data_IF_991118757186
#
_entry.id   IF_991118757186
#
_cell.length_a   1.000
_cell.length_b   1.000
_cell.length_c   1.000
_cell.angle_alpha   90.00
_cell.angle_beta   90.00
_cell.angle_gamma   90.00
#
_symmetry.space_group_name_H-M   'P 1'
#
loop_
_entity.id
_entity.type
_entity.pdbx_description
1 polymer ?
#
# COMPACT_ATOMS: atom_id res chain seq x y z
N UNK A 1 13.31 16.90 11.12
CA UNK A 1 12.58 15.45 10.38
C UNK A 1 11.32 16.10 11.64
N UNK A 2 10.14 16.88 11.13
CA UNK A 2 9.06 16.61 11.93
C UNK A 2 8.19 15.41 12.50
N UNK A 3 8.11 15.85 14.15
CA UNK A 3 7.75 14.50 14.69
C UNK A 3 6.73 13.83 14.31
N UNK A 4 5.71 14.14 14.08
CA UNK A 4 4.78 13.09 13.50
C UNK A 4 5.38 11.97 12.37
N UNK A 5 6.37 12.22 11.55
CA UNK A 5 6.98 11.81 10.79
C UNK A 5 7.53 10.29 11.49
N UNK A 6 9.10 11.07 12.46
CA UNK A 6 9.58 9.86 13.81
C UNK A 6 8.43 8.73 14.61
N UNK A 7 7.54 9.48 14.93
CA UNK A 7 6.49 8.60 15.51
C UNK A 7 6.07 7.89 14.39
N UNK A 8 5.77 7.63 13.23
CA UNK A 8 5.11 7.54 12.14
C UNK A 8 6.36 5.38 11.97
N UNK A 9 7.11 5.91 11.67
CA UNK A 9 8.45 5.18 11.50
C UNK A 9 8.59 4.30 12.30
N UNK A 10 8.74 4.76 13.52
CA UNK A 10 8.73 4.06 15.08
C UNK A 10 7.67 3.03 15.51
N UNK A 11 6.68 3.44 14.65
CA UNK A 11 5.01 2.53 14.98
C UNK A 11 5.62 1.26 13.44
N UNK A 12 5.32 1.78 12.63
CA UNK A 12 5.77 0.52 11.12
C UNK A 12 7.09 -0.02 11.68
N UNK A 13 8.51 0.05 12.46
CA UNK A 13 9.16 -0.57 12.83
C UNK A 13 8.82 -1.84 13.39
N UNK A 14 8.10 -1.14 14.77
CA UNK A 14 7.74 -2.15 15.57
C UNK A 14 7.09 -2.69 15.37
N UNK A 15 5.96 -2.12 14.10
CA UNK A 15 5.08 -3.63 13.39
C UNK A 15 5.57 -4.76 12.46
N UNK A 16 7.11 -4.59 12.27
CA UNK A 16 8.16 -5.29 11.91
C UNK A 16 7.73 -5.14 9.98
N UNK A 17 7.48 -3.77 9.73
CA UNK A 17 7.06 -3.33 8.06
C UNK A 17 8.46 -2.86 7.33
N UNK A 18 9.22 -2.52 8.31
CA UNK A 18 10.50 -1.63 8.64
C UNK A 18 11.78 -2.81 8.83
N UNK A 19 12.86 -2.49 7.66
CA UNK A 19 14.02 -2.86 7.89
C UNK A 19 15.23 -2.35 8.12
N UNK A 20 16.49 -1.94 8.29
CA UNK A 20 17.30 -1.08 8.00
C UNK A 20 18.18 -1.89 7.28
N UNK A 21 18.02 -0.91 5.58
CA UNK A 21 18.83 -1.27 4.36
C UNK A 21 20.31 -0.77 5.00
N UNK A 22 21.49 -1.82 4.30
CA UNK A 22 22.68 -1.43 4.22
C UNK A 22 23.59 -1.48 3.11
N UNK A 23 23.75 -0.51 2.25
CA UNK A 23 24.56 -0.46 1.11
C UNK A 23 23.18 -0.05 0.01
N UNK A 24 22.01 0.62 0.07
CA UNK A 24 21.27 0.43 -0.87
C UNK A 24 21.78 0.95 -2.22
N UNK A 25 21.60 0.14 -3.61
CA UNK A 25 21.81 0.48 -4.45
C UNK A 25 20.74 1.63 -5.27
N UNK A 26 19.50 1.58 -4.45
CA UNK A 26 18.28 2.84 -4.83
C UNK A 26 17.50 3.35 -3.62
N UNK A 27 17.47 4.45 -4.00
CA UNK A 27 16.78 4.70 -2.76
C UNK A 27 15.06 5.96 -3.45
N UNK A 28 14.40 6.18 -2.22
CA UNK A 28 13.18 6.49 -2.97
C UNK A 28 12.87 8.07 -1.37
N UNK A 29 12.18 8.76 -2.45
CA UNK A 29 12.03 9.79 -1.29
C UNK A 29 10.84 9.41 -0.44
N UNK A 30 10.26 9.96 1.09
CA UNK A 30 9.89 9.88 1.20
C UNK A 30 8.71 10.66 1.83
N UNK A 31 7.50 10.91 1.67
CA UNK A 31 6.24 11.71 0.79
C UNK A 31 6.01 12.00 2.18
N UNK A 32 5.77 12.79 3.34
CA UNK A 32 4.41 12.74 4.53
C UNK A 32 3.08 13.10 3.54
N UNK A 33 2.03 12.67 3.95
CA UNK A 33 0.73 13.33 3.16
C UNK A 33 -0.21 13.65 4.49
N UNK A 34 -0.68 14.56 4.92
CA UNK A 34 -1.78 14.69 5.82
C UNK A 34 -2.85 14.38 5.64
N UNK A 35 -3.58 13.21 6.51
CA UNK A 35 -5.02 12.88 6.04
C UNK A 35 -5.81 13.57 6.89
N UNK A 36 -7.37 13.70 6.74
CA UNK A 36 -8.31 14.71 7.50
C UNK A 36 -8.89 14.36 8.74
N UNK A 37 -8.05 13.45 9.00
CA UNK A 37 -8.40 12.31 10.52
C UNK A 37 -7.03 13.38 11.58
N UNK A 38 -6.12 13.73 11.18
CA UNK A 38 -5.10 14.70 11.60
C UNK A 38 -3.90 14.01 11.52
N UNK A 39 -4.33 12.21 11.32
CA UNK A 39 -2.54 11.64 11.08
C UNK A 39 -1.89 11.69 9.76
N UNK A 40 -1.15 11.43 9.79
CA UNK A 40 -0.12 11.09 8.58
C UNK A 40 0.19 9.77 7.94
N UNK A 41 -0.28 10.01 7.04
CA UNK A 41 0.33 8.94 5.50
C UNK A 41 1.63 9.08 5.27
N UNK A 42 2.49 8.20 5.24
CA UNK A 42 4.04 8.16 4.74
C UNK A 42 3.65 7.51 3.19
N UNK A 43 3.79 8.22 2.58
CA UNK A 43 3.60 8.00 1.24
C UNK A 43 5.11 7.68 0.33
N UNK A 44 5.81 6.75 -0.01
CA UNK A 44 7.43 6.33 -0.64
C UNK A 44 7.22 6.42 -2.19
N UNK A 45 7.76 7.88 -2.73
CA UNK A 45 7.82 8.03 -4.12
C UNK A 45 8.13 7.04 -5.10
N UNK A 46 8.06 6.02 -5.61
CA UNK A 46 8.46 4.87 -6.77
C UNK A 46 8.22 4.95 -7.93
N UNK A 47 8.14 6.51 -7.71
CA UNK A 47 7.80 6.58 -9.28
C UNK A 47 9.09 6.14 -10.54
N UNK A 48 9.99 6.24 -10.36
CA UNK A 48 11.63 5.69 -11.15
C UNK A 48 11.61 4.37 -10.91
N UNK A 49 11.14 3.90 -9.54
CA UNK A 49 11.33 2.45 -9.36
C UNK A 49 10.03 1.69 -10.25
N UNK A 50 9.07 2.11 -10.34
CA UNK A 50 8.13 1.22 -11.42
C UNK A 50 7.60 1.57 -12.42
N UNK A 51 8.98 2.46 -13.07
CA UNK A 51 9.18 2.90 -14.42
C UNK A 51 10.60 1.94 -15.03
N UNK A 52 10.99 1.31 -13.56
CA UNK A 52 12.30 -0.16 -14.05
C UNK A 52 11.46 -1.22 -14.05
N UNK A 53 10.70 -1.54 -13.10
CA UNK A 53 10.40 -2.96 -12.72
C UNK A 53 9.24 -3.18 -13.87
N UNK A 54 9.49 -4.40 -14.36
CA UNK A 54 8.68 -4.95 -15.21
C UNK A 54 7.21 -5.08 -14.79
N UNK A 55 6.20 -5.20 -15.86
CA UNK A 55 4.79 -5.13 -15.73
C UNK A 55 4.32 -6.41 -16.10
N UNK A 56 3.56 -6.64 -14.31
CA UNK A 56 2.87 -7.77 -14.57
C UNK A 56 1.72 -7.75 -14.94
N UNK A 57 1.32 -8.75 -16.11
CA UNK A 57 0.21 -8.04 -16.40
C UNK A 57 -1.69 -9.85 -15.81
N UNK A 58 -1.68 -10.04 -14.67
CA UNK A 58 -2.44 -10.67 -13.99
C UNK A 58 -3.69 -10.54 -14.74
N UNK A 59 -4.45 -11.12 -15.18
CA UNK A 59 -5.73 -10.71 -15.49
C UNK A 59 -6.73 -10.52 -14.73
N UNK A 60 -7.18 -9.21 -14.92
CA UNK A 60 -8.35 -8.61 -13.98
C UNK A 60 -9.48 -9.45 -15.08
N UNK A 61 -10.72 -9.87 -13.88
CA UNK A 61 -11.50 -10.12 -14.82
C UNK A 61 -12.44 -8.49 -14.74
N UNK A 62 -13.29 -8.46 -15.51
CA UNK A 62 -14.11 -7.03 -15.94
C UNK A 62 -14.94 -6.71 -14.88
N UNK A 63 -15.58 -6.05 -14.66
CA UNK A 63 -16.55 -5.98 -13.37
C UNK A 63 -17.78 -6.28 -13.85
N UNK A 64 -18.29 -5.83 -15.11
CA UNK A 64 -19.35 -6.58 -15.58
C UNK A 64 -20.01 -8.11 -15.07
N UNK A 65 -18.51 -8.58 -15.34
CA UNK A 65 -18.36 -10.40 -15.03
C UNK A 65 -18.33 -10.65 -14.00
N UNK A 66 -18.13 -9.66 -13.04
CA UNK A 66 -18.18 -9.97 -11.61
C UNK A 66 -19.46 -9.72 -10.96
N UNK A 67 -20.30 -8.72 -11.33
CA UNK A 67 -21.48 -8.31 -10.98
C UNK A 67 -22.64 -9.65 -11.44
N UNK A 68 -22.27 -10.18 -12.84
CA UNK A 68 -23.44 -10.88 -13.10
C UNK A 68 -23.18 -12.25 -12.59
N UNK A 69 -22.08 -12.54 -11.81
CA UNK A 69 -21.34 -13.60 -11.13
C UNK A 69 -22.34 -13.71 -9.68
N UNK A 70 -22.16 -12.61 -9.08
CA UNK A 70 -22.79 -12.38 -8.00
C UNK A 70 -24.26 -12.21 -7.94
N UNK A 71 -25.51 -11.71 -9.18
CA UNK A 71 -26.73 -11.17 -9.30
C UNK A 71 -27.37 -12.38 -8.82
N UNK A 72 -27.36 -14.01 -8.71
CA UNK A 72 -27.38 -14.87 -8.36
C UNK A 72 -28.04 -15.71 -6.92
N UNK A 73 -27.60 -14.35 -6.52
CA UNK A 73 -27.37 -14.91 -5.28
C UNK A 73 -28.34 -13.82 -3.96
N UNK A 74 -28.70 -14.68 -3.15
CA UNK A 74 -29.68 -13.73 -2.29
C UNK A 74 -28.58 -13.27 -1.00
N UNK A 75 -27.73 -13.34 -0.64
CA UNK A 75 -27.00 -12.45 0.36
C UNK A 75 -25.43 -12.27 0.16
N UNK A 76 -24.87 -11.28 0.49
CA UNK A 76 -23.87 -10.97 -0.13
C UNK A 76 -22.81 -10.32 1.57
N UNK A 77 -21.63 -10.51 1.29
CA UNK A 77 -20.91 -10.10 2.47
C UNK A 77 -19.20 -9.53 1.82
N UNK A 78 -19.17 -8.41 2.39
CA UNK A 78 -17.87 -7.65 1.64
C UNK A 78 -16.96 -8.14 2.85
N UNK A 79 -15.47 -8.01 2.56
CA UNK A 79 -14.56 -8.39 3.43
C UNK A 79 -13.27 -7.07 2.33
N UNK A 80 -13.08 -5.88 3.29
CA UNK A 80 -11.72 -5.31 2.91
C UNK A 80 -10.60 -5.88 3.07
N UNK A 81 -9.69 -5.94 2.49
CA UNK A 81 -8.26 -5.95 2.62
C UNK A 81 -7.24 -5.06 2.67
N UNK A 82 -7.53 -4.35 4.10
CA UNK A 82 -6.93 -2.78 3.99
C UNK A 82 -5.64 -2.84 4.47
N UNK A 83 -4.69 -4.11 5.36
CA UNK A 83 -3.59 -4.13 5.52
C UNK A 83 -3.08 -5.08 4.34
N UNK A 84 -3.28 -5.93 2.98
CA UNK A 84 -3.32 -6.89 2.24
C UNK A 84 -2.13 -5.98 1.97
N UNK A 85 -1.50 -5.26 1.54
CA UNK A 85 0.31 -5.05 0.94
C UNK A 85 1.15 -5.04 1.78
N UNK A 86 0.76 -5.01 3.11
CA UNK A 86 1.12 -5.27 4.26
C UNK A 86 1.79 -6.99 5.14
N UNK A 87 1.23 -7.70 4.47
CA UNK A 87 0.64 -8.82 4.60
C UNK A 87 1.64 -9.98 4.03
N UNK A 88 2.42 -9.92 2.82
CA UNK A 88 2.54 -10.77 1.64
C UNK A 88 3.90 -10.42 2.17
#
# INVERSE_FOLDING_TARGET
>A
MKPEVALKIKEEWKAGFLEVAKYPQWVANIVPVPKKDGKVRMCVDYRDLNRASPKDNFPLPHIDLLVDNIAQHSCYSFMDGFSRYNQI
#
